data_IF_028352912056
#
_entry.id   IF_028352912056
#
_cell.length_a   1.000
_cell.length_b   1.000
_cell.length_c   1.000
_cell.angle_alpha   90.00
_cell.angle_beta   90.00
_cell.angle_gamma   90.00
#
_symmetry.space_group_name_H-M   'P 1'
#
loop_
_entity.id
_entity.type
_entity.pdbx_description
1 polymer ?
#
# COMPACT_ATOMS: atom_id res chain seq x y z
N UNK A 1 -11.78 -16.99 -20.41
CA UNK A 1 -11.35 -15.88 -19.24
C UNK A 1 -10.59 -14.81 -19.75
N UNK A 2 -10.98 -13.44 -19.11
CA UNK A 2 -10.84 -12.72 -19.32
C UNK A 2 -10.19 -11.62 -18.28
N UNK A 3 -8.60 -11.17 -18.39
CA UNK A 3 -8.35 -10.63 -16.90
C UNK A 3 -8.44 -9.32 -17.38
N UNK A 4 -8.37 -8.33 -16.35
CA UNK A 4 -8.71 -7.28 -16.37
C UNK A 4 -7.83 -6.40 -15.35
N UNK A 5 -6.63 -6.53 -15.37
CA UNK A 5 -5.58 -6.25 -14.21
C UNK A 5 -4.98 -4.40 -14.46
N UNK A 6 -5.44 -3.76 -15.48
CA UNK A 6 -5.24 -2.46 -15.55
C UNK A 6 -5.61 -1.01 -14.61
N UNK A 7 -4.68 -0.81 -14.03
CA UNK A 7 -5.67 0.53 -13.41
C UNK A 7 -4.64 1.49 -12.70
N UNK A 8 -4.94 2.60 -12.65
CA UNK A 8 -3.63 3.90 -12.16
C UNK A 8 -3.78 4.21 -10.71
N UNK A 9 -3.16 3.52 -9.91
CA UNK A 9 -3.05 3.81 -8.39
C UNK A 9 -1.74 4.60 -8.21
N UNK A 10 -1.69 5.46 -8.83
CA UNK A 10 -0.55 6.69 -8.15
C UNK A 10 -1.01 7.54 -7.31
N UNK A 11 -0.65 7.74 -6.25
CA UNK A 11 -1.17 8.78 -5.08
C UNK A 11 -1.15 9.89 -5.87
N UNK A 12 0.06 10.62 -6.53
CA UNK A 12 0.55 11.94 -7.24
C UNK A 12 -0.67 11.85 -8.54
N UNK A 13 -1.08 10.95 -9.08
CA UNK A 13 -1.83 11.22 -10.03
C UNK A 13 -3.22 11.83 -9.78
N UNK A 14 -3.53 12.68 -11.27
CA UNK A 14 -4.35 13.48 -11.39
C UNK A 14 -5.87 12.48 -10.95
N UNK A 15 -6.69 12.84 -10.41
CA UNK A 15 -8.31 12.32 -10.46
C UNK A 15 -8.85 12.12 -11.69
N UNK A 16 -8.45 12.66 -12.54
CA UNK A 16 -8.77 12.78 -14.40
C UNK A 16 -8.24 11.38 -14.81
N UNK A 17 -6.90 11.55 -14.11
CA UNK A 17 -6.12 10.70 -15.18
C UNK A 17 -6.57 9.17 -14.25
N UNK A 18 -6.67 8.80 -13.14
CA UNK A 18 -7.53 8.05 -12.43
C UNK A 18 -8.75 7.33 -12.63
N UNK A 19 -9.74 8.30 -13.18
CA UNK A 19 -10.65 8.57 -13.76
C UNK A 19 -10.83 7.41 -15.23
N UNK A 20 -9.91 8.35 -15.85
CA UNK A 20 -9.70 7.61 -17.57
C UNK A 20 -9.28 6.19 -17.26
N UNK A 21 -8.30 5.96 -16.84
CA UNK A 21 -7.77 4.66 -16.78
C UNK A 21 -8.69 3.60 -16.16
N UNK A 22 -8.83 4.24 -14.55
CA UNK A 22 -10.01 3.01 -14.06
C UNK A 22 -11.20 2.97 -14.10
N UNK A 23 -11.98 3.77 -14.97
CA UNK A 23 -13.37 3.87 -14.91
C UNK A 23 -13.46 3.58 -16.55
N UNK A 24 -13.32 4.57 -17.58
CA UNK A 24 -13.17 4.66 -18.71
C UNK A 24 -12.75 2.33 -19.32
N UNK A 25 -11.17 2.71 -18.80
CA UNK A 25 -10.38 1.91 -18.89
C UNK A 25 -11.34 0.27 -18.47
N UNK A 26 -12.00 0.35 -17.70
CA UNK A 26 -12.63 -1.12 -16.94
C UNK A 26 -13.50 -0.91 -18.37
N UNK A 27 -14.37 0.05 -18.48
CA UNK A 27 -15.95 0.10 -19.70
C UNK A 27 -15.25 -0.83 -20.69
N UNK A 28 -14.34 -0.02 -21.42
CA UNK A 28 -13.82 -0.66 -22.62
C UNK A 28 -13.47 -2.55 -22.48
N UNK A 29 -12.91 -2.62 -21.26
CA UNK A 29 -12.05 -3.98 -21.21
C UNK A 29 -13.03 -5.00 -21.07
N UNK A 30 -14.31 -3.95 -20.06
CA UNK A 30 -15.66 -4.80 -20.62
C UNK A 30 -16.64 -5.00 -21.63
N UNK A 31 -16.86 -4.20 -22.62
CA UNK A 31 -17.21 -4.13 -23.76
C UNK A 31 -16.53 -5.25 -24.92
N UNK A 32 -14.95 -4.78 -24.57
CA UNK A 32 -14.41 -5.65 -25.63
C UNK A 32 -14.45 -7.20 -24.94
N UNK A 33 -14.50 -7.37 -23.85
CA UNK A 33 -14.68 -9.13 -23.42
C UNK A 33 -16.00 -9.79 -23.36
N UNK A 34 -17.06 -8.76 -23.81
CA UNK A 34 -18.30 -9.16 -24.36
C UNK A 34 -18.56 -9.79 -25.91
N UNK A 35 -17.51 -8.67 -26.54
CA UNK A 35 -17.42 -8.83 -27.93
C UNK A 35 -16.53 -9.79 -28.03
N UNK A 36 -15.65 -10.61 -27.81
CA UNK A 36 -14.50 -11.35 -27.77
C UNK A 36 -15.56 -13.11 -27.01
N UNK A 37 -16.97 -12.91 -26.76
CA UNK A 37 -17.57 -14.17 -25.84
C UNK A 37 -17.11 -14.78 -24.88
N UNK A 38 -16.17 -13.66 -24.02
CA UNK A 38 -15.30 -14.22 -22.76
C UNK A 38 -16.50 -14.70 -21.45
N UNK A 39 -15.59 -16.18 -21.29
CA UNK A 39 -16.64 -16.92 -20.46
C UNK A 39 -16.66 -16.73 -18.93
N UNK A 40 -15.66 -15.81 -18.84
CA UNK A 40 -15.79 -15.02 -17.29
C UNK A 40 -14.63 -13.93 -17.08
N UNK A 41 -15.38 -12.80 -16.98
CA UNK A 41 -14.53 -11.49 -16.55
C UNK A 41 -13.69 -11.61 -14.99
N UNK A 42 -12.51 -11.13 -15.32
CA UNK A 42 -11.73 -11.33 -13.78
C UNK A 42 -11.07 -9.99 -13.62
N UNK A 43 -11.63 -9.28 -12.86
CA UNK A 43 -11.63 -7.87 -11.99
C UNK A 43 -10.64 -7.77 -10.58
N UNK A 44 -9.42 -7.48 -11.47
CA UNK A 44 -8.53 -7.14 -10.01
C UNK A 44 -8.45 -5.93 -9.37
N UNK A 45 -9.51 -5.46 -8.57
CA UNK A 45 -9.91 -4.34 -7.89
C UNK A 45 -8.81 -3.85 -6.68
N UNK A 46 -9.40 -3.92 -5.51
CA UNK A 46 -8.39 -3.52 -4.33
C UNK A 46 -9.41 -3.49 -3.27
N UNK A 47 -8.60 -3.39 -1.75
CA UNK A 47 -9.71 -3.36 -0.52
C UNK A 47 -9.70 -1.81 -0.73
N UNK A 48 -9.19 -1.35 -1.04
CA UNK A 48 -9.49 0.24 -1.15
C UNK A 48 -10.83 0.30 -1.56
N UNK A 49 -11.31 -0.13 -2.80
CA UNK A 49 -12.86 -0.27 -3.33
C UNK A 49 -13.62 -0.26 -1.86
N UNK A 50 -13.32 -0.39 -0.47
CA UNK A 50 -14.82 -0.14 0.69
C UNK A 50 -14.21 1.18 1.13
N UNK A 51 -13.42 2.18 0.66
CA UNK A 51 -12.91 3.11 1.05
C UNK A 51 -12.33 3.58 3.01
N UNK A 52 -12.96 4.36 3.35
CA UNK A 52 -12.15 4.11 4.79
C UNK A 52 -13.67 3.70 5.70
N UNK A 53 -14.05 2.82 5.63
CA UNK A 53 -14.94 1.66 5.99
C UNK A 53 -14.58 1.35 7.59
N UNK A 54 -15.22 1.99 9.20
CA UNK A 54 -15.07 1.35 10.21
C UNK A 54 -15.34 0.12 10.86
N UNK A 55 -14.73 -0.73 10.54
CA UNK A 55 -14.86 -1.82 11.47
C UNK A 55 -14.53 -3.36 10.28
N UNK A 56 -14.74 -4.53 10.11
CA UNK A 56 -14.31 -5.34 9.39
C UNK A 56 -15.24 -5.46 8.12
N UNK A 57 -14.42 -5.42 7.27
CA UNK A 57 -15.09 -5.26 5.75
C UNK A 57 -14.77 -6.69 4.86
N UNK A 58 -16.52 -7.37 5.00
CA UNK A 58 -16.59 -8.90 4.57
C UNK A 58 -16.09 -8.69 3.15
N UNK A 59 -16.41 -10.51 2.54
CA UNK A 59 -16.06 -10.29 0.86
C UNK A 59 -17.70 -10.14 0.64
N UNK A 60 -18.72 -10.32 0.57
CA UNK A 60 -20.00 -9.88 0.62
C UNK A 60 -20.49 -8.15 0.85
N UNK A 61 -19.69 -7.92 1.34
CA UNK A 61 -19.93 -6.44 1.53
C UNK A 61 -19.40 -5.04 -0.06
N UNK A 62 -20.09 -4.87 -0.55
CA UNK A 62 -20.07 -3.35 -1.33
C UNK A 62 -20.48 -1.92 -1.25
N UNK A 63 -21.98 -1.95 -0.56
CA UNK A 63 -22.52 -1.08 -0.51
C UNK A 63 -22.27 -0.62 0.74
N UNK A 64 -21.76 -0.80 1.55
CA UNK A 64 -21.72 -0.44 2.85
C UNK A 64 -19.86 0.14 2.66
N UNK A 65 -19.46 0.17 1.78
CA UNK A 65 -18.29 1.57 1.68
C UNK A 65 -18.50 2.57 1.82
N UNK A 66 -17.33 3.40 2.66
CA UNK A 66 -17.31 4.86 3.36
C UNK A 66 -16.73 6.02 2.90
N UNK A 67 -16.85 6.83 2.90
CA UNK A 67 -15.72 7.70 2.98
C UNK A 67 -14.86 7.63 1.56
N UNK A 68 -15.75 7.76 0.05
CA UNK A 68 -15.18 7.39 -1.00
C UNK A 68 -14.73 8.93 -1.77
N UNK A 69 -14.06 9.91 -0.46
CA UNK A 69 -14.29 11.21 -1.65
C UNK A 69 -12.67 10.89 -2.25
N UNK A 70 -11.91 10.26 -1.48
CA UNK A 70 -10.31 10.10 -2.28
C UNK A 70 -10.17 9.41 -3.85
N UNK A 71 -10.08 10.42 -4.82
CA UNK A 71 -10.09 9.46 -6.02
C UNK A 71 -9.80 7.98 -6.62
N UNK A 72 -9.09 7.70 -5.91
CA UNK A 72 -8.32 5.77 -5.87
C UNK A 72 -9.41 4.89 -5.08
N UNK A 73 -9.74 5.89 -4.09
CA UNK A 73 -11.63 4.93 -3.15
C UNK A 73 -12.66 4.78 -4.62
N UNK A 74 -13.09 5.44 -4.55
CA UNK A 74 -14.12 6.04 -5.52
C UNK A 74 -14.11 5.24 -7.19
N UNK A 75 -12.74 5.67 -7.53
CA UNK A 75 -12.62 5.05 -8.75
C UNK A 75 -12.51 3.54 -8.98
N UNK A 76 -11.63 2.99 -8.48
CA UNK A 76 -11.61 1.46 -7.80
C UNK A 76 -13.02 0.45 -7.13
N UNK A 77 -14.17 1.69 -6.19
CA UNK A 77 -15.43 1.27 -6.08
C UNK A 77 -16.00 1.33 -7.54
N UNK A 78 -16.84 2.33 -7.93
CA UNK A 78 -17.09 2.78 -9.24
C UNK A 78 -16.88 1.57 -10.58
N UNK A 79 -15.28 1.28 -10.67
CA UNK A 79 -15.26 0.29 -11.68
C UNK A 79 -15.75 -1.05 -11.48
N UNK A 80 -15.52 -1.90 -9.94
CA UNK A 80 -16.05 -2.15 -9.17
C UNK A 80 -17.92 -2.84 -9.24
N UNK A 81 -18.40 -1.47 -9.12
CA UNK A 81 -19.80 -1.53 -9.22
C UNK A 81 -20.12 -2.17 -10.77
N UNK A 82 -19.37 -1.26 -11.60
CA UNK A 82 -19.76 -1.59 -12.85
C UNK A 82 -19.36 -2.84 -13.30
N UNK A 83 -18.62 -3.83 -13.01
CA UNK A 83 -18.59 -5.54 -13.50
C UNK A 83 -19.85 -5.81 -12.44
N UNK A 84 -20.23 -5.46 -11.32
CA UNK A 84 -21.26 -5.65 -10.42
C UNK A 84 -22.66 -5.97 -11.17
N UNK A 85 -22.33 -4.91 -11.78
CA UNK A 85 -23.94 -4.65 -12.85
C UNK A 85 -24.30 -4.76 -14.11
N UNK A 86 -22.87 -5.41 -14.69
CA UNK A 86 -22.96 -5.62 -16.23
C UNK A 86 -24.27 -6.59 -16.80
N UNK A 87 -24.16 -7.64 -16.11
CA UNK A 87 -25.06 -8.75 -15.60
C UNK A 87 -24.95 -9.71 -17.15
N UNK A 88 -24.08 -9.49 -18.31
CA UNK A 88 -23.83 -10.25 -19.57
C UNK A 88 -23.05 -11.08 -19.55
N UNK A 89 -21.74 -11.38 -18.46
CA UNK A 89 -20.42 -11.92 -18.62
C UNK A 89 -20.12 -12.75 -17.26
N UNK A 90 -20.37 -13.33 -16.86
CA UNK A 90 -19.78 -14.27 -15.32
C UNK A 90 -18.75 -13.60 -15.00
N UNK A 91 -18.85 -12.97 -13.60
CA UNK A 91 -17.80 -12.30 -12.97
C UNK A 91 -17.05 -12.70 -11.78
N UNK A 92 -15.67 -12.51 -11.52
CA UNK A 92 -15.10 -12.69 -10.50
C UNK A 92 -14.04 -11.26 -10.27
N UNK A 93 -14.35 -10.82 -8.95
CA UNK A 93 -13.49 -9.69 -7.98
C UNK A 93 -12.57 -10.11 -7.25
N UNK A 94 -11.28 -9.59 -7.68
CA UNK A 94 -10.13 -10.11 -6.60
C UNK A 94 -9.44 -8.67 -5.98
N UNK A 95 -9.66 -8.49 -4.61
CA UNK A 95 -9.32 -7.13 -3.61
C UNK A 95 -8.06 -7.92 -3.03
N UNK A 96 -7.01 -7.29 -3.54
CA UNK A 96 -5.64 -7.49 -3.10
C UNK A 96 -5.92 -6.35 -1.58
N UNK A 97 -4.79 -6.66 -0.88
CA UNK A 97 -4.51 -5.52 -0.09
C UNK A 97 -3.08 -4.66 -0.71
N UNK A 98 -2.47 -3.85 0.29
CA UNK A 98 -1.41 -3.75 -0.45
C UNK A 98 -0.13 -4.64 -1.22
N UNK A 99 0.14 -4.88 -2.73
CA UNK A 99 0.99 -5.60 -2.94
C UNK A 99 2.60 -5.23 -2.69
N UNK A 100 3.20 -6.21 -2.02
CA UNK A 100 4.40 -6.23 -1.82
C UNK A 100 5.28 -6.66 -3.21
N UNK A 101 6.54 -6.68 -3.45
CA UNK A 101 7.60 -7.18 -3.79
C UNK A 101 7.79 -8.88 -4.22
N UNK A 102 8.31 -9.65 -4.84
CA UNK A 102 8.18 -11.47 -4.59
C UNK A 102 8.91 -11.59 -3.53
N UNK A 103 8.15 -12.77 -3.00
CA UNK A 103 8.19 -13.16 -1.13
C UNK A 103 9.84 -13.57 -1.73
N UNK A 104 10.09 -14.28 -2.60
CA UNK A 104 11.55 -15.33 -2.67
C UNK A 104 13.00 -14.30 -3.47
N UNK A 105 12.62 -13.33 -4.20
CA UNK A 105 13.58 -12.54 -4.53
C UNK A 105 13.90 -11.33 -4.19
N UNK A 106 12.50 -10.59 -3.70
CA UNK A 106 12.49 -9.23 -3.44
C UNK A 106 12.10 -8.11 -4.33
N UNK A 107 11.76 -8.80 -5.66
CA UNK A 107 11.87 -8.35 -7.13
C UNK A 107 10.62 -7.43 -7.04
N UNK A 108 10.64 -5.97 -7.54
CA UNK A 108 9.61 -5.06 -7.29
C UNK A 108 9.83 -4.12 -8.94
N UNK A 109 9.07 -3.82 -9.58
CA UNK A 109 9.32 -2.79 -10.26
C UNK A 109 9.16 -1.72 -10.20
N UNK A 110 8.31 -0.96 -9.12
CA UNK A 110 7.73 0.26 -8.43
C UNK A 110 8.11 0.57 -7.31
N UNK A 111 8.55 1.62 -6.97
CA UNK A 111 8.34 2.09 -5.45
C UNK A 111 6.91 2.13 -4.74
N UNK A 112 6.12 2.05 -4.21
CA UNK A 112 5.05 1.91 -3.52
C UNK A 112 4.80 1.61 -2.05
N UNK A 113 3.23 1.89 -1.70
CA UNK A 113 2.85 1.30 -0.17
C UNK A 113 4.20 1.82 0.86
N UNK A 114 4.63 0.87 1.77
CA UNK A 114 5.47 0.67 2.78
C UNK A 114 6.98 0.91 2.02
N UNK A 115 7.36 1.00 0.70
CA UNK A 115 8.30 1.33 0.25
C UNK A 115 8.97 2.81 0.77
N UNK A 116 7.87 3.54 0.44
CA UNK A 116 8.17 5.09 0.76
C UNK A 116 8.98 5.29 1.92
N UNK A 117 8.61 4.54 3.05
CA UNK A 117 9.99 4.59 4.28
C UNK A 117 10.78 4.00 4.34
N UNK A 118 11.45 3.28 3.14
CA UNK A 118 12.33 2.70 3.37
C UNK A 118 13.73 3.32 3.09
N UNK A 119 13.52 4.54 2.58
CA UNK A 119 14.67 6.03 2.82
C UNK A 119 14.77 6.41 3.70
N UNK A 120 13.62 6.63 4.32
CA UNK A 120 13.69 6.88 5.96
C UNK A 120 14.17 6.14 7.39
N UNK A 121 13.62 4.24 6.79
CA UNK A 121 14.50 3.78 7.81
C UNK A 121 16.19 3.35 7.24
N UNK A 122 16.69 3.59 6.53
CA UNK A 122 18.11 3.74 5.96
C UNK A 122 18.95 4.93 6.75
N UNK A 123 17.98 6.20 6.37
CA UNK A 123 18.70 7.50 7.28
C UNK A 123 18.99 7.12 8.95
N UNK A 124 17.71 6.57 9.58
CA UNK A 124 17.62 6.23 10.58
C UNK A 124 18.74 5.34 11.02
N UNK A 125 18.94 4.35 10.16
CA UNK A 125 19.96 3.25 10.54
C UNK A 125 21.57 3.81 10.49
N UNK A 126 21.73 4.94 9.84
CA UNK A 126 22.81 5.49 9.55
C UNK A 126 23.27 6.64 10.48
N UNK A 127 22.49 7.38 10.78
CA UNK A 127 22.50 8.82 11.76
C UNK A 127 21.92 8.47 13.04
N UNK A 128 20.80 7.35 13.57
CA UNK A 128 20.26 7.72 14.42
C UNK A 128 20.85 6.36 16.03
N UNK A 129 21.21 7.23 17.41
CA UNK A 129 22.02 6.42 18.46
C UNK A 129 21.47 5.37 18.90
N UNK A 130 22.52 3.84 18.54
CA UNK A 130 21.39 2.77 19.02
C UNK A 130 21.27 2.55 20.70
N UNK A 131 21.70 3.52 21.50
CA UNK A 131 21.19 3.90 23.08
C UNK A 131 20.04 4.73 23.17
N UNK A 132 19.23 5.36 22.03
CA UNK A 132 18.25 6.23 21.94
C UNK A 132 16.98 5.47 21.52
N UNK A 133 15.77 5.05 22.33
CA UNK A 133 14.79 4.34 22.16
C UNK A 133 14.37 5.75 21.00
N UNK A 134 14.03 5.15 19.86
CA UNK A 134 12.82 5.57 18.93
C UNK A 134 11.54 5.74 19.36
N UNK A 135 10.70 6.96 19.43
CA UNK A 135 9.04 6.90 19.48
C UNK A 135 8.23 6.84 18.72
N UNK A 136 7.67 6.21 17.79
CA UNK A 136 6.95 6.38 16.32
C UNK A 136 5.42 5.99 16.47
N UNK A 137 4.60 6.05 15.67
CA UNK A 137 3.15 6.03 15.68
C UNK A 137 2.94 4.72 15.35
N UNK A 138 1.76 4.42 16.03
CA UNK A 138 1.31 3.02 15.87
C UNK A 138 0.06 3.27 14.32
N UNK A 139 -0.72 4.01 14.20
CA UNK A 139 -0.88 4.16 12.96
C UNK A 139 -2.22 2.99 12.88
N UNK A 140 -3.16 3.24 11.72
CA UNK A 140 -4.27 2.59 11.73
C UNK A 140 -3.56 1.24 11.27
N UNK A 141 -4.71 0.29 10.73
CA UNK A 141 -4.08 -0.94 9.77
C UNK A 141 -3.59 -0.66 8.14
N UNK A 142 -3.07 -1.90 8.20
CA UNK A 142 -2.82 -1.85 6.70
C UNK A 142 -2.48 -3.93 7.13
N UNK A 143 -2.56 -3.94 5.29
CA UNK A 143 -2.27 -5.43 4.55
C UNK A 143 -1.85 -5.39 3.32
N UNK A 144 -0.83 -6.15 3.69
CA UNK A 144 0.10 -6.28 2.87
C UNK A 144 0.55 -7.85 2.63
N UNK A 145 0.43 -8.08 1.17
CA UNK A 145 0.64 -9.47 0.86
C UNK A 145 1.83 -9.29 -0.67
N UNK A 146 2.64 -10.69 -0.51
CA UNK A 146 3.72 -10.07 -1.60
C UNK A 146 2.65 -11.03 -3.12
N UNK A 147 3.56 -10.24 -4.08
CA UNK A 147 3.02 -10.69 -5.57
C UNK A 147 2.69 -11.92 -5.68
N UNK A 148 3.62 -12.76 -5.38
CA UNK A 148 3.41 -14.12 -6.27
C UNK A 148 2.30 -14.72 -5.42
N UNK A 149 2.20 -14.22 -4.20
CA UNK A 149 0.85 -15.12 -3.26
C UNK A 149 -0.43 -14.38 -4.26
N UNK A 150 -0.66 -13.13 -4.55
CA UNK A 150 -1.87 -12.58 -4.87
C UNK A 150 -1.33 -13.43 -6.32
N UNK A 151 -0.66 -13.86 -7.28
CA UNK A 151 -0.76 -14.25 -8.73
C UNK A 151 -1.05 -15.80 -8.49
N UNK A 152 -0.57 -16.34 -7.52
CA UNK A 152 -1.43 -17.98 -7.13
C UNK A 152 -2.52 -17.88 -6.95
N UNK A 153 -2.93 -16.94 -5.90
CA UNK A 153 -3.97 -17.40 -5.60
C UNK A 153 -5.28 -16.62 -6.72
N UNK A 154 -4.95 -15.25 -7.46
CA UNK A 154 -5.81 -15.15 -8.80
C UNK A 154 -5.90 -16.41 -9.55
N UNK A 155 -4.62 -16.97 -10.11
CA UNK A 155 -4.70 -18.21 -10.74
C UNK A 155 -5.41 -19.34 -10.26
N UNK A 156 -5.15 -19.67 -9.16
CA UNK A 156 -6.17 -20.97 -8.60
C UNK A 156 -7.61 -20.27 -8.75
N UNK A 157 -7.90 -19.49 -7.93
CA UNK A 157 -9.72 -19.08 -8.09
C UNK A 157 -10.41 -18.88 -9.10
N UNK A 158 -9.24 -18.17 -9.90
CA UNK A 158 -9.99 -18.02 -11.50
C UNK A 158 -10.45 -19.38 -12.54
N UNK A 159 -10.29 -20.70 -12.16
CA UNK A 159 -10.15 -21.94 -12.43
C UNK A 159 -11.23 -22.88 -12.16
N UNK A 160 -11.41 -22.40 -10.55
CA UNK A 160 -12.20 -23.22 -9.69
C UNK A 160 -13.78 -23.28 -10.32
N UNK A 161 -14.68 -23.80 -9.86
CA UNK A 161 -15.61 -23.57 -10.73
C UNK A 161 -16.79 -23.57 -9.35
N UNK A 162 -17.79 -22.50 -10.11
CA UNK A 162 -18.98 -22.26 -9.31
C UNK A 162 -18.49 -21.29 -8.41
N UNK A 163 -18.02 -20.23 -8.83
CA UNK A 163 -17.28 -19.44 -8.27
C UNK A 163 -17.63 -17.91 -8.64
N UNK A 164 -18.09 -17.70 -9.67
CA UNK A 164 -18.57 -16.95 -10.45
C UNK A 164 -19.92 -15.59 -9.63
N UNK A 165 -19.78 -14.42 -9.92
CA UNK A 165 -20.35 -13.64 -9.00
C UNK A 165 -20.48 -12.87 -7.62
N UNK A 166 -18.68 -13.84 -7.44
CA UNK A 166 -17.78 -13.52 -5.72
C UNK A 166 -16.55 -12.67 -6.15
N UNK A 167 -16.72 -12.14 -4.98
CA UNK A 167 -15.63 -11.43 -4.62
C UNK A 167 -15.00 -11.70 -3.19
N UNK A 168 -13.27 -11.98 -3.58
CA UNK A 168 -12.02 -12.81 -2.95
C UNK A 168 -11.37 -11.31 -2.50
N UNK A 169 -11.49 -11.71 -0.48
CA UNK A 169 -9.88 -10.74 -0.34
C UNK A 169 -8.69 -11.68 -0.42
N UNK A 170 -7.66 -10.73 -1.15
CA UNK A 170 -6.03 -11.36 -1.43
C UNK A 170 -5.14 -10.62 -0.32
N UNK A 171 -5.81 -10.96 1.26
CA UNK A 171 -5.16 -10.27 1.85
C UNK A 171 -4.41 -11.38 3.16
N UNK A 172 -3.92 -10.74 3.62
CA UNK A 172 -3.17 -11.33 4.90
C UNK A 172 -4.03 -11.47 6.31
N UNK A 173 -4.81 -12.57 6.27
CA UNK A 173 -5.69 -12.70 7.47
C UNK A 173 -4.68 -12.51 9.20
N UNK A 174 -3.53 -12.03 9.03
CA UNK A 174 -3.14 -11.14 10.12
C UNK A 174 -3.22 -9.64 10.51
N UNK A 175 -4.18 -9.33 11.26
CA UNK A 175 -4.56 -8.11 11.09
C UNK A 175 -3.24 -7.40 12.09
N UNK A 176 -2.09 -6.29 11.18
CA UNK A 176 -1.50 -5.73 11.73
C UNK A 176 -1.89 -4.13 11.90
N UNK A 177 -0.93 -3.42 12.19
CA UNK A 177 -0.72 -2.11 12.21
C UNK A 177 0.52 -1.42 11.85
N UNK A 178 0.32 -0.13 11.28
CA UNK A 178 1.34 0.37 10.67
C UNK A 178 2.63 0.13 11.31
N UNK A 179 2.38 0.75 12.31
CA UNK A 179 3.78 0.53 13.33
C UNK A 179 4.47 -0.71 13.21
N UNK A 180 3.69 -1.60 13.69
CA UNK A 180 3.69 -3.22 13.50
C UNK A 180 4.39 -3.54 12.16
N UNK A 181 4.20 -3.22 10.94
CA UNK A 181 4.68 -3.76 10.10
C UNK A 181 6.20 -2.71 9.81
N UNK A 182 5.85 -1.36 9.88
CA UNK A 182 7.83 -0.72 9.85
C UNK A 182 8.38 -1.24 10.82
N UNK A 183 7.86 -1.70 11.98
CA UNK A 183 9.17 -2.52 13.25
C UNK A 183 9.44 -3.83 12.34
N UNK A 184 8.93 -4.51 11.61
CA UNK A 184 9.49 -5.78 10.74
C UNK A 184 10.30 -5.18 9.96
N UNK A 185 10.75 -3.96 8.55
CA UNK A 185 11.31 -3.41 7.51
C UNK A 185 12.09 -2.63 8.41
N UNK A 186 12.19 -2.01 9.56
CA UNK A 186 13.32 -1.65 10.54
C UNK A 186 14.34 -3.01 10.99
N UNK A 187 13.97 -4.23 11.58
CA UNK A 187 14.72 -4.92 11.85
C UNK A 187 15.02 -5.36 10.03
N UNK A 188 14.73 -5.53 9.40
CA UNK A 188 15.01 -6.10 7.88
C UNK A 188 16.56 -5.59 7.34
N UNK A 189 16.17 -3.76 7.42
CA UNK A 189 16.70 -2.98 7.59
C UNK A 189 18.18 -2.93 8.32
N UNK A 190 18.29 -3.19 9.67
CA UNK A 190 19.13 -2.95 10.58
C UNK A 190 19.06 -1.77 11.04
N UNK A 191 17.85 -0.95 11.06
CA UNK A 191 17.58 0.15 11.84
C UNK A 191 17.36 -0.01 13.07
N UNK A 192 17.14 1.12 13.95
CA UNK A 192 16.38 1.23 15.42
C UNK A 192 14.85 0.99 15.07
N UNK A 193 14.17 0.28 16.09
CA UNK A 193 12.70 -0.19 16.13
C UNK A 193 12.34 1.12 16.86
N UNK A 194 10.47 1.53 16.76
CA UNK A 194 10.16 2.24 17.55
C UNK A 194 9.84 1.26 18.79
N UNK A 195 10.53 1.72 19.68
CA UNK A 195 10.32 1.08 21.09
C UNK A 195 8.82 1.54 21.83
N UNK A 196 8.21 2.54 21.55
CA UNK A 196 7.34 2.84 21.74
C UNK A 196 6.65 3.85 20.95
N UNK A 197 4.76 3.10 20.65
CA UNK A 197 4.24 3.50 19.61
C UNK A 197 3.27 3.95 20.02
N UNK A 198 2.94 5.23 19.65
CA UNK A 198 1.58 6.22 20.30
C UNK A 198 0.49 5.97 19.58
N UNK A 199 -0.73 5.71 19.81
CA UNK A 199 -1.66 5.64 19.35
C UNK A 199 -2.32 7.14 19.23
N UNK A 200 -2.34 7.71 17.95
CA UNK A 200 -2.64 9.13 17.35
C UNK A 200 -4.07 9.43 18.38
N UNK A 201 -4.90 8.51 19.11
CA UNK A 201 -6.34 8.85 19.31
C UNK A 201 -5.88 9.07 20.88
N UNK A 202 -5.10 8.73 21.58
CA UNK A 202 -4.04 9.02 22.99
C UNK A 202 -3.97 10.77 23.21
N UNK A 203 -3.48 11.35 21.83
CA UNK A 203 -3.78 12.28 21.72
C UNK A 203 -5.08 13.38 21.68
N UNK A 204 -5.86 12.66 21.19
CA UNK A 204 -7.76 12.90 21.05
C UNK A 204 -8.32 13.29 22.64
N UNK A 205 -7.20 12.66 23.55
CA UNK A 205 -8.04 12.18 24.79
C UNK A 205 -7.33 13.21 25.72
N UNK A 206 -5.88 14.03 24.87
CA UNK A 206 -5.42 15.01 26.22
C UNK A 206 -6.69 16.13 26.03
N UNK A 207 -6.83 17.19 27.53
CA UNK A 207 -7.62 18.50 27.43
C UNK A 207 -7.70 18.87 26.02
N UNK A 208 -8.46 19.78 25.67
CA UNK A 208 -8.58 20.70 24.87
C UNK A 208 -7.18 22.00 24.60
N UNK A 209 -6.74 22.01 26.24
CA UNK A 209 -5.86 23.68 25.94
C UNK A 209 -4.75 22.75 25.91
N UNK A 210 -4.21 21.62 26.21
CA UNK A 210 -3.08 21.05 26.32
C UNK A 210 -2.83 20.66 24.45
N UNK A 211 -3.71 20.03 23.81
CA UNK A 211 -4.13 19.12 22.60
C UNK A 211 -3.67 20.27 21.60
N UNK A 212 -4.16 21.68 21.77
CA UNK A 212 -4.32 22.94 20.87
C UNK A 212 -2.91 23.96 21.40
N UNK A 213 -2.33 23.33 22.28
CA UNK A 213 -0.58 24.20 22.80
C UNK A 213 0.09 23.12 21.85
N UNK A 214 -0.10 21.49 22.06
CA UNK A 214 0.70 21.10 21.18
C UNK A 214 0.27 21.17 19.59
N UNK A 215 -0.72 20.82 18.67
CA UNK A 215 -1.03 21.39 17.45
C UNK A 215 -0.86 22.45 17.24
N UNK A 216 -1.07 23.66 18.00
CA UNK A 216 -0.61 25.28 17.45
C UNK A 216 0.59 25.24 17.76
N UNK A 217 1.47 24.51 18.39
CA UNK A 217 3.24 24.96 17.96
C UNK A 217 3.83 24.53 17.07
N UNK A 218 3.60 25.55 16.46
CA UNK A 218 4.27 25.74 15.12
C UNK A 218 5.93 24.99 15.43
N UNK A 219 6.55 25.44 15.89
CA UNK A 219 7.96 24.63 16.07
C UNK A 219 7.81 23.27 15.99
N UNK A 220 6.50 22.21 16.92
CA UNK A 220 6.71 20.88 16.17
C UNK A 220 5.85 20.20 15.18
N UNK A 221 4.87 21.15 14.47
CA UNK A 221 4.57 20.93 13.28
C UNK A 221 5.84 21.43 12.12
N UNK A 222 6.41 22.17 12.45
CA UNK A 222 7.97 22.17 11.42
C UNK A 222 9.07 21.11 11.91
N UNK A 223 9.36 20.62 13.11
CA UNK A 223 10.13 19.88 13.15
C UNK A 223 9.62 18.62 12.45
N UNK A 224 8.14 17.83 12.42
CA UNK A 224 7.39 16.53 11.98
C UNK A 224 7.37 17.30 10.32
N UNK A 225 7.22 18.08 9.61
CA UNK A 225 7.04 18.89 8.29
C UNK A 225 8.70 18.15 8.07
N UNK A 226 9.75 18.98 8.87
CA UNK A 226 10.93 18.64 8.52
C UNK A 226 11.66 17.41 8.17
N UNK A 227 11.25 16.71 9.53
CA UNK A 227 11.45 15.34 9.52
C UNK A 227 10.92 14.36 8.17
N UNK A 228 9.57 14.74 7.58
CA UNK A 228 9.40 14.16 6.71
C UNK A 228 9.63 14.62 5.25
N UNK A 229 9.78 15.72 5.34
CA UNK A 229 10.62 16.25 3.62
C UNK A 229 12.58 15.55 3.97
N UNK A 230 12.65 15.77 5.46
CA UNK A 230 14.37 15.10 5.33
C UNK A 230 14.30 13.46 5.34
N UNK A 231 13.34 12.99 5.33
CA UNK A 231 12.97 11.20 5.11
C UNK A 231 12.50 10.86 4.07
N UNK A 232 12.07 12.34 3.21
CA UNK A 232 11.57 12.31 1.63
C UNK A 232 10.06 11.46 1.75
N UNK A 233 9.10 11.13 2.45
CA UNK A 233 7.89 10.58 2.65
C UNK A 233 6.95 12.03 2.02
N UNK A 234 6.19 11.37 0.95
CA UNK A 234 5.20 12.09 0.49
C UNK A 234 4.42 12.05 1.41
N UNK A 235 3.54 13.10 1.09
CA UNK A 235 2.53 13.87 2.29
C UNK A 235 0.85 12.49 1.68
N UNK A 236 1.05 13.05 0.39
CA UNK A 236 0.43 11.49 0.34
C UNK A 236 -0.36 10.46 0.86
N UNK A 237 1.03 9.72 1.17
CA UNK A 237 1.22 8.30 1.93
C UNK A 237 0.42 8.56 3.43
N UNK A 238 0.22 9.82 3.93
CA UNK A 238 0.16 9.74 5.41
C UNK A 238 -1.67 9.39 5.24
N UNK A 239 -1.76 9.82 4.28
CA UNK A 239 -3.22 9.48 4.69
C UNK A 239 -3.77 7.94 4.71
N UNK A 240 -3.10 6.80 4.20
CA UNK A 240 -2.92 5.64 4.04
C UNK A 240 -2.48 5.03 5.62
N UNK A 241 -1.73 5.67 5.92
CA UNK A 241 -1.36 5.44 7.48
C UNK A 241 -1.94 4.78 8.60
N UNK A 242 -3.36 5.88 8.50
CA UNK A 242 -4.54 5.96 9.56
C UNK A 242 -5.57 4.89 8.99
N UNK A 243 -5.40 3.82 8.34
CA UNK A 243 -6.98 2.93 7.40
C UNK A 243 -7.61 2.96 8.49
N UNK A 244 -8.50 2.51 9.03
CA UNK A 244 -9.57 2.15 10.23
C UNK A 244 -9.93 0.82 9.64
N UNK A 245 -10.14 0.32 8.37
CA UNK A 245 -10.32 -0.79 7.71
C UNK A 245 -10.34 -2.31 8.56
N UNK A 246 -10.58 -2.97 8.33
CA UNK A 246 -9.75 -4.70 8.72
C UNK A 246 -10.65 -5.12 7.69
N UNK A 247 -10.40 -6.60 6.97
CA UNK A 247 -10.56 -7.24 5.88
C UNK A 247 -10.39 -8.50 6.16
N UNK A 248 -11.61 -9.83 6.18
CA UNK A 248 -11.86 -10.52 6.17
C UNK A 248 -11.59 -11.27 5.04
N UNK A 249 -10.72 -12.36 4.86
CA UNK A 249 -10.77 -13.22 4.23
C UNK A 249 -10.93 -14.54 3.82
N UNK A 250 -11.87 -14.91 5.11
CA UNK A 250 -11.63 -16.10 6.15
C UNK A 250 -12.42 -17.07 4.61
N UNK A 251 -13.48 -16.51 3.72
CA UNK A 251 -14.09 -18.01 2.54
C UNK A 251 -13.08 -17.82 1.64
N UNK A 252 -12.71 -16.91 1.39
CA UNK A 252 -11.15 -17.27 0.16
C UNK A 252 -10.43 -18.12 1.15
N UNK A 253 -9.71 -18.01 2.22
CA UNK A 253 -8.46 -18.64 2.97
C UNK A 253 -9.49 -20.30 2.85
N UNK A 254 -10.59 -20.30 2.95
CA UNK A 254 -10.71 -21.78 2.94
C UNK A 254 -10.45 -22.31 2.01
N UNK A 255 -10.83 -21.98 0.90
CA UNK A 255 -10.63 -22.27 -1.05
C UNK A 255 -9.12 -22.29 -1.19
N UNK A 256 -8.02 -21.25 -0.67
CA UNK A 256 -6.84 -21.37 -0.84
C UNK A 256 -5.87 -22.54 0.34
N UNK A 257 -6.71 -22.78 1.09
CA UNK A 257 -5.47 -23.42 2.22
C UNK A 257 -6.04 -25.13 1.38
N UNK A 258 -7.43 -25.71 0.66
CA UNK A 258 -7.47 -26.74 0.09
C UNK A 258 -6.09 -27.21 -0.92
N UNK A 259 -5.31 -25.96 -1.29
CA UNK A 259 -4.43 -26.18 -2.57
C UNK A 259 -3.24 -25.49 -1.79
N UNK A 260 -3.06 -25.37 -0.68
CA UNK A 260 -2.06 -25.02 0.29
C UNK A 260 -1.42 -23.59 -0.55
N UNK A 261 -2.10 -22.70 -0.58
CA UNK A 261 -1.51 -21.58 -0.93
C UNK A 261 -1.90 -20.84 -0.05
N UNK A 262 -1.07 -20.27 0.62
CA UNK A 262 -0.74 -19.35 1.73
C UNK A 262 -0.20 -17.78 1.56
N UNK A 263 -0.43 -17.14 2.41
CA UNK A 263 0.26 -15.61 2.95
C UNK A 263 1.40 -15.86 3.91
N UNK A 264 2.38 -15.80 3.11
CA UNK A 264 4.01 -15.91 4.10
C UNK A 264 3.88 -15.21 4.90
N UNK A 265 4.18 -14.83 6.17
CA UNK A 265 4.52 -14.45 7.04
C UNK A 265 5.62 -12.90 6.44
N UNK A 266 5.01 -11.76 6.85
CA UNK A 266 5.98 -10.89 6.44
C UNK A 266 7.21 -10.66 6.78
N UNK A 267 7.46 -10.99 8.02
CA UNK A 267 9.12 -11.59 8.90
C UNK A 267 9.99 -12.80 7.90
N UNK A 268 9.39 -13.27 7.39
CA UNK A 268 9.75 -14.60 6.62
C UNK A 268 10.95 -13.62 5.03
N UNK A 269 10.31 -12.76 4.71
CA UNK A 269 10.66 -12.25 3.23
C UNK A 269 11.10 -10.25 3.42
N UNK A 270 10.87 -10.02 4.76
CA UNK A 270 10.87 -8.66 4.63
C UNK A 270 12.69 -8.02 4.24
N UNK A 271 13.51 -8.74 4.59
CA UNK A 271 14.65 -9.01 4.08
C UNK A 271 15.02 -8.66 2.99
N UNK A 272 14.33 -9.71 1.94
CA UNK A 272 14.24 -9.87 0.83
C UNK A 272 13.95 -8.58 0.02
N UNK A 273 12.83 -7.77 0.23
CA UNK A 273 12.23 -6.66 -0.46
C UNK A 273 13.29 -5.77 0.33
N UNK A 274 13.94 -5.75 1.46
CA UNK A 274 14.84 -4.81 1.91
C UNK A 274 16.05 -4.50 0.90
N UNK A 275 16.26 -5.74 0.84
CA UNK A 275 17.84 -6.04 0.28
C UNK A 275 17.50 -5.89 -1.72
N UNK A 276 16.55 -6.23 -1.83
CA UNK A 276 16.54 -6.16 -3.33
C UNK A 276 15.92 -4.38 -3.32
N UNK A 277 15.49 -3.75 -2.61
CA UNK A 277 15.49 -2.24 -2.96
C UNK A 277 16.58 -1.46 -2.67
N UNK A 278 17.56 -1.54 -1.94
CA UNK A 278 18.70 -1.29 -1.65
C UNK A 278 19.86 -1.39 -2.24
N UNK A 279 19.70 -2.48 -3.30
CA UNK A 279 20.64 -2.34 -4.44
C UNK A 279 19.72 -2.21 -5.70
N UNK A 280 18.89 -1.79 -6.31
CA UNK A 280 17.70 -1.79 -7.29
C UNK A 280 17.13 -0.29 -7.29
N UNK A 281 16.75 0.13 -6.28
CA UNK A 281 15.77 1.03 -6.26
C UNK A 281 15.58 1.99 -5.21
N UNK A 282 16.74 1.92 -4.49
CA UNK A 282 17.09 3.14 -3.50
C UNK A 282 17.63 4.58 -4.76
N UNK A 283 17.40 5.47 -4.43
CA UNK A 283 17.18 7.06 -5.36
C UNK A 283 18.29 7.26 -5.04
N UNK A 284 19.42 6.91 -4.09
CA UNK A 284 20.74 7.25 -4.06
C UNK A 284 21.91 6.53 -4.99
N UNK A 285 21.33 5.84 -5.83
CA UNK A 285 22.21 4.68 -6.40
C UNK A 285 22.22 5.73 -8.13
N UNK A 286 21.26 6.65 -8.40
CA UNK A 286 21.50 7.20 -9.42
C UNK A 286 22.36 8.42 -9.31
N UNK A 287 22.53 9.08 -7.90
CA UNK A 287 23.62 10.04 -7.65
C UNK A 287 25.08 10.15 -8.37
N UNK A 288 24.74 10.84 -8.98
CA UNK A 288 26.44 11.29 -9.73
C UNK A 288 26.97 11.96 -8.60
N UNK A 289 28.05 10.89 -7.91
CA UNK A 289 28.93 11.42 -6.93
C UNK A 289 29.92 11.72 -7.67
N UNK A 290 30.74 12.02 -8.85
CA UNK A 290 31.57 12.55 -9.17
C UNK A 290 31.77 14.22 -8.77
N UNK A 291 32.65 14.90 -8.62
CA UNK A 291 33.11 15.91 -8.51
C UNK A 291 31.89 17.44 -9.60
N UNK A 292 31.91 16.54 -10.94
CA UNK A 292 30.77 17.33 -11.76
C UNK A 292 29.81 17.18 -11.21
N UNK A 293 29.00 16.23 -10.63
CA UNK A 293 27.47 15.68 -10.41
C UNK A 293 27.64 16.56 -9.16
N UNK A 294 28.28 16.70 -8.48
CA UNK A 294 28.58 17.51 -7.39
C UNK A 294 28.04 18.86 -7.10
N UNK A 295 29.02 19.42 -8.34
CA UNK A 295 28.90 20.93 -8.47
C UNK A 295 27.93 21.39 -9.56
N UNK A 296 27.33 20.33 -10.14
CA UNK A 296 26.20 20.90 -11.32
C UNK A 296 24.90 21.74 -11.09
N UNK A 297 24.70 22.95 -11.53
CA UNK A 297 23.38 23.89 -11.06
C UNK A 297 23.63 24.66 -9.67
N UNK A 298 25.33 24.39 -8.71
CA UNK A 298 26.01 24.84 -7.76
C UNK A 298 26.74 26.01 -8.58
N UNK A 299 26.46 27.52 -7.01
CA UNK A 299 27.51 27.87 -7.36
C UNK A 299 28.59 27.90 -6.41
N UNK A 300 29.93 27.42 -6.84
CA UNK A 300 31.15 26.86 -6.18
C UNK A 300 32.05 28.09 -5.83
N UNK A 301 32.38 28.58 -4.42
CA UNK A 301 33.40 29.26 -4.35
C UNK A 301 34.31 28.90 -3.83
N UNK A 302 35.67 28.52 -4.36
CA UNK A 302 36.42 27.62 -4.26
C UNK A 302 37.83 29.18 -3.51
N UNK A 303 38.27 28.83 -2.43
CA UNK A 303 38.74 29.50 -1.57
C UNK A 303 40.20 29.06 -1.41
N UNK A 304 41.45 29.64 -2.30
CA UNK A 304 42.53 28.76 -2.22
C UNK A 304 43.47 29.11 -1.07
N UNK A 305 44.07 28.03 -0.49
CA UNK A 305 44.96 27.70 0.56
C UNK A 305 45.87 27.35 -0.58
#
# INVERSE_FOLDING_TARGET
HFYHLGAVYDLEASAEAMEKANITGTKGALEFAEAVNAGCFHLVSSIAAAGLYRGTFTEDMFEEAEELEHPYHRTKHDSEAMVRANGRIPFRVYRPGAVLGHSQTGFIDKIDGPYYFFKALQKLRESWPRSIPLVGIEGGYINVVPVDFVVDALVHLSHQPKLDGRCFHLTDPKVRRVGETLNVFARAAHAPEMAFRLDPKVFAMVPEPVTQSVQRSKPIQNVFNQLLRDLQVPRSVLQFVNYPTRFDSTATQKILDKAKIRVPALEDYAWRLWDYWERHLDPDLSIDRSLRGAVKGKVVMITGG
#
